data_IF_174312813818
#
_entry.id   IF_174312813818
#
_cell.length_a   1.000
_cell.length_b   1.000
_cell.length_c   1.000
_cell.angle_alpha   90.00
_cell.angle_beta   90.00
_cell.angle_gamma   90.00
#
_symmetry.space_group_name_H-M   'P 1'
#
loop_
_entity.id
_entity.type
_entity.pdbx_description
1 polymer ?
#
# COMPACT_ATOMS: atom_id res chain seq x y z
N UNK A 1 0.44 -3.11 -14.85
CA UNK A 1 -0.88 -2.81 -13.65
C UNK A 1 -0.47 -4.02 -12.58
N UNK A 2 -0.59 -5.02 -12.85
CA UNK A 2 -0.72 -6.60 -12.15
C UNK A 2 0.45 -6.93 -11.45
N UNK A 3 1.92 -6.58 -12.36
CA UNK A 3 2.66 -6.80 -11.35
C UNK A 3 3.50 -6.14 -10.30
N UNK A 4 2.94 -4.53 -10.64
CA UNK A 4 2.87 -3.46 -9.25
C UNK A 4 1.94 -4.22 -7.94
N UNK A 5 1.03 -4.59 -7.94
CA UNK A 5 -0.24 -5.07 -6.91
C UNK A 5 0.50 -6.64 -6.40
N UNK A 6 0.87 -7.33 -7.43
CA UNK A 6 1.62 -8.49 -6.92
C UNK A 6 2.77 -8.39 -5.70
N UNK A 7 3.63 -6.93 -6.21
CA UNK A 7 5.04 -6.57 -5.37
C UNK A 7 4.24 -6.15 -4.13
N UNK A 8 3.71 -4.76 -4.33
CA UNK A 8 2.55 -4.62 -3.00
C UNK A 8 2.04 -5.65 -2.16
N UNK A 9 1.23 -6.51 -2.24
CA UNK A 9 0.89 -7.45 -1.52
C UNK A 9 1.69 -8.18 -1.17
N UNK A 10 2.79 -8.48 -1.89
CA UNK A 10 3.90 -9.35 -1.19
C UNK A 10 4.76 -8.66 -0.29
N UNK A 11 5.06 -7.36 -0.19
CA UNK A 11 5.59 -6.80 0.95
C UNK A 11 4.69 -6.43 2.23
N UNK A 12 3.59 -6.24 1.78
CA UNK A 12 2.44 -6.13 2.78
C UNK A 12 2.59 -7.56 3.49
N UNK A 13 2.36 -8.43 3.14
CA UNK A 13 2.37 -9.79 3.86
C UNK A 13 3.67 -10.02 4.37
N UNK A 14 4.32 -9.76 3.91
CA UNK A 14 6.08 -10.04 4.58
C UNK A 14 6.73 -8.86 5.53
N UNK A 15 5.54 -8.44 5.84
CA UNK A 15 5.93 -6.78 6.93
C UNK A 15 5.02 -7.46 8.04
N UNK A 16 5.25 -7.44 8.93
CA UNK A 16 4.02 -7.76 10.71
C UNK A 16 4.01 -6.03 10.82
N UNK A 17 4.52 -5.09 10.87
CA UNK A 17 3.73 -3.79 11.27
C UNK A 17 3.37 -2.60 9.90
N UNK A 18 2.47 -2.25 10.39
CA UNK A 18 2.16 -0.80 8.82
C UNK A 18 3.32 -0.17 8.36
N UNK A 19 3.00 -0.06 7.21
CA UNK A 19 4.41 0.77 6.04
C UNK A 19 3.46 1.96 5.89
N UNK A 20 4.63 3.32 5.90
CA UNK A 20 4.13 4.27 5.32
C UNK A 20 3.81 4.06 3.60
N UNK A 21 3.43 4.95 2.80
CA UNK A 21 2.82 4.63 1.53
C UNK A 21 4.22 4.72 0.77
N UNK A 22 5.25 5.63 1.08
CA UNK A 22 6.51 5.71 1.21
C UNK A 22 7.66 4.53 0.74
N UNK A 23 7.66 3.96 2.60
CA UNK A 23 8.25 2.38 2.71
C UNK A 23 7.36 1.52 1.89
N UNK A 24 6.25 1.26 1.55
CA UNK A 24 5.90 0.35 0.71
C UNK A 24 6.24 0.90 -0.93
N UNK A 25 6.25 2.17 -0.89
CA UNK A 25 7.16 2.36 -2.81
C UNK A 25 8.58 1.65 -2.55
N UNK A 26 9.15 2.01 -2.08
CA UNK A 26 10.76 2.03 -1.47
C UNK A 26 10.88 0.12 -1.59
N UNK A 27 10.40 -0.46 -1.17
CA UNK A 27 10.58 -2.01 -0.38
C UNK A 27 9.96 -2.46 -1.86
N UNK A 28 8.58 -2.07 -2.45
CA UNK A 28 8.13 -3.22 -3.46
C UNK A 28 9.03 -2.18 -5.00
N UNK A 29 10.13 -1.65 -4.92
CA UNK A 29 10.98 -1.25 -5.86
C UNK A 29 10.14 -0.19 -6.74
N UNK A 30 9.50 0.77 -6.30
CA UNK A 30 8.58 1.42 -7.16
C UNK A 30 8.64 3.11 -6.32
N UNK A 31 9.55 3.30 -5.49
CA UNK A 31 9.86 4.84 -5.08
C UNK A 31 8.73 5.80 -6.09
N UNK A 32 9.01 6.09 -7.07
CA UNK A 32 8.57 7.10 -7.95
C UNK A 32 7.21 6.84 -8.64
N UNK A 33 6.57 5.70 -7.98
CA UNK A 33 4.85 5.25 -8.05
C UNK A 33 4.28 5.49 -6.95
N UNK A 34 4.55 6.01 -5.86
CA UNK A 34 3.67 6.30 -4.73
C UNK A 34 2.47 6.78 -4.93
N UNK A 35 1.85 7.78 -6.03
CA UNK A 35 0.70 8.02 -6.14
C UNK A 35 -0.22 6.89 -6.60
N UNK A 36 0.10 6.21 -7.76
CA UNK A 36 -0.12 4.41 -8.53
C UNK A 36 -0.51 3.99 -7.14
N UNK A 37 0.29 3.86 -6.20
CA UNK A 37 0.29 2.78 -4.84
C UNK A 37 -0.53 3.23 -4.08
N UNK A 38 -1.07 4.87 -3.85
CA UNK A 38 -2.03 4.81 -3.01
C UNK A 38 -3.23 4.52 -3.65
N UNK A 39 -3.54 4.93 -5.02
CA UNK A 39 -4.95 4.61 -5.61
C UNK A 39 -4.78 3.17 -5.98
N UNK A 40 -4.14 2.24 -6.03
CA UNK A 40 -4.55 0.68 -5.63
C UNK A 40 -4.54 0.34 -4.19
N UNK A 41 -3.91 0.78 -3.19
CA UNK A 41 -4.24 0.40 -1.80
C UNK A 41 -5.60 0.85 -1.48
N UNK A 42 -5.91 1.89 -2.12
CA UNK A 42 -7.12 2.50 -1.83
C UNK A 42 -8.84 1.51 -2.41
N UNK A 43 -7.96 1.29 -3.54
CA UNK A 43 -8.73 0.31 -4.61
C UNK A 43 -9.01 -1.05 -3.65
N UNK A 44 -7.75 -1.50 -3.07
CA UNK A 44 -8.14 -3.11 -2.55
C UNK A 44 -8.95 -2.75 -1.58
N UNK A 45 -7.99 -2.01 -0.31
CA UNK A 45 -9.42 -1.92 0.77
C UNK A 45 -10.48 -1.49 0.78
N UNK A 46 -11.07 -0.58 -0.20
CA UNK A 46 -12.82 -0.17 -0.72
C UNK A 46 -13.28 -1.65 -1.26
N UNK A 47 -12.57 -2.49 -2.13
CA UNK A 47 -12.78 -3.67 -2.33
C UNK A 47 -12.72 -5.36 -1.14
N UNK A 48 -12.30 -4.84 0.00
CA UNK A 48 -12.12 -5.57 0.94
C UNK A 48 -11.39 -6.51 0.34
N UNK A 49 -9.96 -6.56 -0.25
CA UNK A 49 -9.09 -7.43 -0.61
C UNK A 49 -7.49 -7.12 0.24
N UNK A 50 -7.73 -7.95 0.85
CA UNK A 50 -6.66 -8.08 2.06
C UNK A 50 -5.84 -7.29 2.70
N UNK A 51 -6.35 -5.88 2.42
CA UNK A 51 -5.65 -4.57 2.94
C UNK A 51 -6.34 -3.73 3.93
N UNK A 52 -5.95 -3.35 5.40
CA UNK A 52 -5.89 -2.65 6.09
C UNK A 52 -5.39 -0.81 6.09
N UNK A 53 -6.07 0.36 5.78
CA UNK A 53 -5.29 1.37 5.72
C UNK A 53 -5.63 2.03 7.14
N UNK A 54 -4.89 2.17 7.91
CA UNK A 54 -5.09 3.06 8.66
C UNK A 54 -4.35 4.94 8.72
N UNK A 55 -5.13 5.60 9.40
CA UNK A 55 -5.08 7.28 8.90
C UNK A 55 -5.79 8.22 8.23
N UNK A 56 -5.42 9.20 7.72
CA UNK A 56 -6.23 10.02 6.91
C UNK A 56 -6.28 10.31 5.37
N UNK A 57 -7.23 9.80 4.96
CA UNK A 57 -7.56 9.63 3.07
C UNK A 57 -7.17 10.74 2.89
N UNK A 58 -7.42 11.93 3.04
CA UNK A 58 -7.33 12.97 2.93
C UNK A 58 -6.05 14.06 3.10
N UNK A 59 -4.99 13.14 3.12
CA UNK A 59 -3.60 12.77 3.44
C UNK A 59 -2.83 12.01 3.37
N UNK A 60 -2.73 11.59 2.35
CA UNK A 60 -1.54 10.38 2.04
C UNK A 60 -0.40 10.15 2.69
N UNK A 61 0.29 11.19 2.97
CA UNK A 61 1.69 11.16 3.83
C UNK A 61 1.49 10.43 5.58
N UNK A 62 -0.02 10.78 5.61
CA UNK A 62 -0.28 9.77 7.08
C UNK A 62 -1.09 8.56 6.95
N UNK A 63 -0.79 8.11 6.16
CA UNK A 63 -1.83 6.50 5.01
C UNK A 63 -0.49 5.56 5.89
N UNK A 64 -0.92 4.49 7.01
CA UNK A 64 0.04 3.34 7.64
C UNK A 64 -1.18 2.07 6.38
N UNK A 65 -0.27 1.63 5.81
CA UNK A 65 -1.21 0.37 5.24
C UNK A 65 -0.47 -1.33 5.22
N UNK A 66 -0.99 -2.31 6.10
CA UNK A 66 -0.84 -3.41 6.35
C UNK A 66 -1.78 -4.46 5.68
N UNK A 67 -1.48 -6.05 5.65
CA UNK A 67 -2.12 -6.71 4.96
C UNK A 67 -3.68 -7.02 6.41
N UNK A 68 -4.62 -7.52 5.59
CA UNK A 68 -5.48 -7.28 6.34
C UNK A 68 -5.68 -8.91 7.70
#
# INVERSE_FOLDING_TARGET
MLDLQKRVMQVLQAESAPLSLTDLAQKAGASEQTEAIYKLVRHLQANKRGVVCQGNMAQPSSLMVSAS
#
